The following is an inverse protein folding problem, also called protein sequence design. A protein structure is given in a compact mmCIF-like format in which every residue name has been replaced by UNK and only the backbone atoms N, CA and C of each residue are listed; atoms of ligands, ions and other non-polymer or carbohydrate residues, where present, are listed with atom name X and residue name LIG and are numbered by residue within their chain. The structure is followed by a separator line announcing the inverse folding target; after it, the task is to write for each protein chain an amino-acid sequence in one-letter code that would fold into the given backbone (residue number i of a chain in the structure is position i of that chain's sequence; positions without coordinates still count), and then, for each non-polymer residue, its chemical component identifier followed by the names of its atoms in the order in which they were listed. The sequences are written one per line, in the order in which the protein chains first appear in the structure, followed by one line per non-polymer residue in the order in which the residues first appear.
data_IF_894466356692
#
_entry.id   IF_894466356692
#
_cell.length_a   1.000
_cell.length_b   1.000
_cell.length_c   1.000
_cell.angle_alpha   90.00
_cell.angle_beta   90.00
_cell.angle_gamma   90.00
#
_symmetry.space_group_name_H-M   'P 1'
#
loop_
_entity.id
_entity.type
_entity.pdbx_description
1 polymer ?
#
# COMPACT_ATOMS: atom_id res chain seq x y z
N UNK A 1 25.42 -10.25 -5.32
CA UNK A 1 24.87 -9.47 -4.71
C UNK A 1 23.84 -10.19 -4.14
N UNK A 2 23.74 -10.21 -2.82
CA UNK A 2 22.75 -11.25 -1.93
C UNK A 2 21.54 -10.23 -2.05
N UNK A 3 20.36 -10.76 -2.28
CA UNK A 3 19.00 -9.75 -2.40
C UNK A 3 19.04 -9.51 -1.20
N UNK A 4 18.50 -8.49 -0.59
CA UNK A 4 17.87 -8.23 0.55
C UNK A 4 16.68 -8.98 1.17
N UNK A 5 16.58 -10.25 1.57
CA UNK A 5 15.78 -10.96 2.12
C UNK A 5 15.72 -10.05 3.34
N UNK A 6 14.40 -9.27 3.08
CA UNK A 6 13.91 -8.42 4.21
C UNK A 6 13.18 -9.67 5.36
N UNK A 7 14.35 -10.24 6.72
CA UNK A 7 14.15 -10.73 7.49
C UNK A 7 12.93 -10.34 8.42
N UNK A 8 11.23 -11.06 8.08
CA UNK A 8 9.89 -10.39 8.58
C UNK A 8 10.31 -10.44 10.10
N UNK A 9 10.74 -11.00 10.77
CA UNK A 9 11.25 -11.14 12.75
C UNK A 9 12.15 -10.30 12.52
N UNK A 10 13.12 -9.55 11.67
CA UNK A 10 14.15 -8.14 12.45
C UNK A 10 12.85 -7.11 11.65
N UNK A 11 12.19 -7.06 10.73
CA UNK A 11 11.59 -5.98 10.28
C UNK A 11 10.56 -5.80 11.43
N UNK A 12 9.66 -7.07 11.67
CA UNK A 12 8.54 -7.25 13.31
C UNK A 12 9.62 -6.20 14.40
N UNK A 13 10.53 -7.23 15.06
CA UNK A 13 11.38 -6.30 15.97
C UNK A 13 11.58 -4.58 15.58
N UNK A 14 12.17 -4.60 14.41
CA UNK A 14 12.39 -2.92 14.57
C UNK A 14 10.92 -2.19 15.03
N UNK A 15 9.84 -2.33 13.89
CA UNK A 15 8.36 -1.77 13.93
C UNK A 15 8.13 -2.10 15.60
N UNK A 16 8.60 -2.44 16.09
CA UNK A 16 7.83 -3.01 18.05
C UNK A 16 9.04 -2.66 18.88
N UNK A 17 10.13 -2.40 18.13
CA UNK A 17 10.81 -1.04 19.05
C UNK A 17 10.44 0.64 18.61
N UNK A 18 10.36 0.75 17.58
CA UNK A 18 10.31 2.07 17.17
C UNK A 18 8.99 2.43 17.67
N UNK A 19 8.07 2.15 17.93
CA UNK A 19 7.08 2.16 18.94
C UNK A 19 6.31 1.35 19.94
N UNK A 20 6.32 1.07 20.83
CA UNK A 20 5.36 0.15 21.88
C UNK A 20 3.59 0.33 21.60
N UNK A 21 3.09 0.35 20.69
CA UNK A 21 2.18 0.43 19.95
C UNK A 21 1.54 -0.25 19.31
N UNK A 22 3.02 -0.65 18.61
CA UNK A 22 2.70 -2.40 17.24
C UNK A 22 3.13 -3.13 17.74
N UNK A 23 3.57 -3.28 18.62
CA UNK A 23 3.94 -4.37 19.70
C UNK A 23 2.93 -5.68 19.21
N UNK A 24 2.45 -6.57 18.65
CA UNK A 24 1.90 -7.26 18.04
C UNK A 24 1.46 -7.22 16.86
N UNK A 25 1.46 -6.16 16.56
CA UNK A 25 0.32 -6.12 15.03
C UNK A 25 1.19 -6.99 13.56
N UNK A 26 1.95 -7.76 14.02
CA UNK A 26 2.44 -8.82 13.06
C UNK A 26 1.85 -9.62 13.60
N UNK A 27 1.66 -10.10 14.19
CA UNK A 27 1.10 -11.09 14.72
C UNK A 27 -0.73 -11.08 14.96
N UNK A 28 -1.08 -10.01 15.11
CA UNK A 28 -2.77 -10.05 14.58
C UNK A 28 -2.29 -10.08 12.89
N UNK A 29 -1.27 -9.68 11.84
CA UNK A 29 -1.20 -9.52 10.86
C UNK A 29 -1.50 -11.03 10.59
N UNK A 30 -0.56 -12.26 10.94
CA UNK A 30 -0.12 -13.26 10.71
C UNK A 30 -1.23 -14.35 11.21
N UNK A 31 -2.13 -14.01 12.47
CA UNK A 31 -2.96 -14.69 12.33
C UNK A 31 -4.37 -14.80 11.90
N UNK A 32 -5.08 -13.86 11.36
CA UNK A 32 -5.69 -13.50 10.28
C UNK A 32 -5.35 -14.15 9.13
N UNK A 33 -6.28 -14.84 8.81
CA UNK A 33 -6.19 -15.49 7.71
C UNK A 33 -6.58 -14.22 6.38
N UNK A 34 -5.86 -13.15 5.84
CA UNK A 34 -6.55 -11.94 5.60
C UNK A 34 -5.44 -12.04 4.12
N UNK A 35 -6.07 -11.20 3.52
CA UNK A 35 -5.49 -10.65 2.13
C UNK A 35 -4.16 -9.99 1.68
N UNK A 36 -3.59 -9.66 3.60
CA UNK A 36 -2.77 -8.63 3.28
C UNK A 36 -1.40 -9.41 3.46
N UNK A 37 -1.20 -10.21 3.86
CA UNK A 37 0.19 -11.30 3.73
C UNK A 37 -0.13 -12.00 2.00
N UNK A 38 -0.81 -12.62 1.43
CA UNK A 38 -0.94 -12.16 -0.22
C UNK A 38 -0.58 -11.20 -0.93
N UNK A 39 -1.04 -10.04 -0.39
CA UNK A 39 -0.47 -8.67 -0.93
C UNK A 39 0.72 -8.36 -0.66
N UNK A 40 1.19 -8.86 0.21
CA UNK A 40 2.57 -8.26 0.95
C UNK A 40 3.56 -9.44 -0.09
N UNK A 41 3.48 -10.65 0.06
CA UNK A 41 4.34 -11.68 -1.26
C UNK A 41 4.22 -11.26 -2.41
N UNK A 42 2.78 -10.76 -3.03
CA UNK A 42 2.84 -10.84 -4.26
C UNK A 42 3.36 -9.46 -4.41
N UNK A 43 3.00 -8.26 -3.86
CA UNK A 43 3.88 -6.86 -4.21
C UNK A 43 5.32 -6.66 -3.97
N UNK A 44 6.11 -7.82 -3.39
CA UNK A 44 7.55 -8.19 -2.78
C UNK A 44 8.03 -8.78 -4.20
N UNK A 45 7.22 -9.27 -5.17
CA UNK A 45 7.83 -9.76 -6.85
C UNK A 45 7.44 -7.97 -7.80
N UNK A 46 6.70 -7.44 -7.33
CA UNK A 46 6.39 -6.36 -7.96
C UNK A 46 6.87 -4.80 -8.02
N UNK A 47 8.27 -4.42 -7.93
CA UNK A 47 9.58 -3.43 -7.98
C UNK A 47 9.04 -2.41 -6.13
N UNK A 48 9.73 -2.75 -5.70
CA UNK A 48 9.97 -2.05 -4.40
C UNK A 48 9.10 -0.55 -3.98
N UNK A 49 9.03 0.26 -5.07
CA UNK A 49 7.97 0.94 -4.97
C UNK A 49 6.97 0.82 -5.17
N UNK A 50 6.07 0.26 -5.58
CA UNK A 50 4.76 -0.32 -5.64
C UNK A 50 4.68 -0.99 -4.52
N UNK A 51 5.17 -1.84 -3.33
CA UNK A 51 5.27 -2.19 -2.08
C UNK A 51 5.20 -1.25 -1.04
N UNK A 52 6.19 -0.11 -1.18
CA UNK A 52 5.83 1.18 -0.19
C UNK A 52 4.61 2.26 -0.46
N UNK A 53 4.12 2.50 -1.64
CA UNK A 53 3.01 2.51 -2.26
C UNK A 53 1.32 2.11 -1.84
N UNK A 54 1.59 0.85 -1.35
CA UNK A 54 0.36 0.19 -0.88
C UNK A 54 0.59 -0.25 0.46
N UNK A 55 1.42 -0.13 1.31
CA UNK A 55 1.29 0.00 2.56
C UNK A 55 0.97 1.42 2.67
N UNK A 56 1.40 2.23 1.84
CA UNK A 56 0.43 3.99 1.97
C UNK A 56 -1.05 4.19 1.74
N UNK A 57 -1.14 3.35 0.93
CA UNK A 57 -2.97 3.16 0.53
C UNK A 57 -3.15 2.69 1.54
N UNK A 58 -2.94 1.88 2.46
CA UNK A 58 -3.50 0.46 3.58
C UNK A 58 -3.81 1.63 4.19
N UNK A 59 -2.54 2.37 4.68
CA UNK A 59 -3.10 3.26 6.03
C UNK A 59 -4.02 4.65 5.95
N UNK A 60 -3.82 4.66 4.64
CA UNK A 60 -4.83 5.38 4.59
C UNK A 60 -6.15 5.32 4.33
N UNK A 61 -6.63 4.16 3.68
CA UNK A 61 -8.15 3.27 3.77
C UNK A 61 -8.18 2.90 5.35
N UNK A 62 -7.52 2.48 6.83
CA UNK A 62 -7.50 2.23 8.04
C UNK A 62 -8.05 3.44 8.26
N UNK A 63 -7.98 4.81 7.72
CA UNK A 63 -8.31 5.74 8.48
C UNK A 63 -6.69 6.79 8.95
N UNK A 64 -5.98 6.16 8.82
CA UNK A 64 -4.49 6.90 9.40
C UNK A 64 -4.55 8.48 9.25
N UNK A 65 -3.89 9.10 10.14
CA UNK A 65 -3.72 10.50 9.40
C UNK A 65 -2.59 10.35 8.98
N UNK A 66 -2.88 11.63 8.24
CA UNK A 66 -1.03 11.57 6.88
C UNK A 66 0.37 12.46 7.60
N UNK A 67 -0.18 12.45 8.96
CA UNK A 67 1.04 12.92 10.02
C UNK A 67 1.64 11.35 10.36
N UNK A 68 0.83 10.33 10.02
CA UNK A 68 1.17 9.24 10.62
C UNK A 68 1.42 8.25 9.65
N UNK A 69 0.96 8.64 8.45
CA UNK A 69 1.37 8.14 6.96
C UNK A 69 3.01 8.53 6.80
N UNK A 70 2.95 9.84 7.38
CA UNK A 70 3.95 10.60 6.94
C UNK A 70 5.52 10.18 7.97
N UNK A 71 4.90 10.03 9.05
CA UNK A 71 6.15 9.13 9.57
C UNK A 71 6.66 7.90 9.37
N UNK A 72 5.72 7.07 9.09
CA UNK A 72 6.04 5.69 8.01
C UNK A 72 6.75 5.72 6.97
N UNK A 73 6.23 6.75 6.31
CA UNK A 73 7.68 7.16 5.06
C UNK A 73 9.03 7.70 5.36
N UNK A 74 9.00 8.52 6.60
CA UNK A 74 10.35 8.71 7.44
C UNK A 74 11.29 8.05 7.62
N UNK A 75 11.19 6.57 7.89
CA UNK A 75 11.69 5.76 8.66
C UNK A 75 11.67 4.46 7.23
N UNK A 76 11.16 5.19 5.96
CA UNK A 76 11.49 3.83 4.87
C UNK A 76 10.35 3.10 4.77
N UNK A 77 9.17 2.78 5.41
CA UNK A 77 8.75 1.74 5.41
C UNK A 77 7.19 1.83 3.96
N UNK A 78 6.73 3.34 4.14
CA UNK A 78 5.67 3.71 3.13
C UNK A 78 6.35 4.92 2.42
N UNK A 79 5.45 5.41 1.29
CA UNK A 79 5.26 6.86 0.80
C UNK A 79 4.89 7.69 2.07
N UNK A 80 5.18 8.53 1.17
CA UNK A 80 4.46 9.81 2.31
C UNK A 80 2.68 10.37 1.49
N UNK A 81 2.17 10.70 2.72
CA UNK A 81 0.60 11.14 2.31
C UNK A 81 0.37 11.44 1.12
N UNK A 82 1.33 12.61 0.50
CA UNK A 82 0.82 13.29 -0.63
C UNK A 82 1.21 12.55 -1.96
N UNK A 83 1.83 11.67 -1.75
CA UNK A 83 2.36 10.28 -3.03
C UNK A 83 1.26 9.37 -2.70
N UNK A 84 0.43 9.38 -1.39
CA UNK A 84 -1.14 8.12 -1.71
C UNK A 84 -1.86 9.29 -2.19
N UNK A 85 -2.39 10.53 -2.09
CA UNK A 85 -3.20 11.22 -2.83
C UNK A 85 -3.14 11.58 -3.82
N UNK A 86 -1.59 11.50 -4.24
CA UNK A 86 -1.20 11.97 -5.82
C UNK A 86 -1.96 10.23 -6.83
N UNK A 87 -1.63 9.49 -6.31
CA UNK A 87 -1.75 8.01 -6.78
C UNK A 87 -3.59 7.79 -6.97
N UNK A 88 -4.21 8.31 -5.76
CA UNK A 88 -5.77 8.48 -5.46
C UNK A 88 -6.74 9.42 -6.54
N UNK A 89 -5.57 10.35 -6.89
CA UNK A 89 -6.24 11.24 -7.39
C UNK A 89 -6.20 10.69 -9.10
N UNK A 90 -5.28 10.37 -9.43
CA UNK A 90 -4.66 9.36 -10.62
C UNK A 90 -5.88 8.72 -11.06
N UNK A 91 -5.91 7.47 -9.98
CA UNK A 91 -6.77 6.87 -10.55
C UNK A 91 -8.01 7.16 -10.64
N UNK A 92 -8.68 7.86 -9.82
CA UNK A 92 -10.04 8.73 -10.44
C UNK A 92 -9.95 9.41 -11.73
N UNK A 93 -9.07 10.35 -11.71
CA UNK A 93 -9.01 10.72 -13.43
C UNK A 93 -8.59 9.67 -14.38
N UNK A 94 -8.14 9.10 -14.31
CA UNK A 94 -7.79 7.74 -15.54
C UNK A 94 -9.19 6.78 -15.14
N UNK A 95 -9.86 6.36 -14.41
CA UNK A 95 -11.02 5.68 -14.59
C UNK A 95 -12.30 7.05 -15.21
N UNK A 96 -12.28 8.38 -15.41
CA UNK A 96 -13.43 8.81 -16.07
C UNK A 96 -13.28 8.85 -17.37
N UNK A 97 -11.86 8.85 -17.65
CA UNK A 97 -11.45 8.88 -19.24
C UNK A 97 -11.67 7.59 -19.92
N UNK A 98 -11.36 6.35 -19.01
CA UNK A 98 -11.67 5.24 -19.55
C UNK A 98 -13.20 4.49 -19.52
N UNK A 99 -13.72 5.46 -18.85
CA UNK A 99 -15.06 4.69 -18.99
C UNK A 99 -16.14 5.61 -20.07
N UNK A 100 -15.28 7.22 -20.48
CA UNK A 100 -15.92 8.25 -21.42
C UNK A 100 -15.10 7.16 -23.14
N UNK A 101 -14.41 6.92 -22.85
CA UNK A 101 -13.67 5.79 -23.94
C UNK A 101 -14.11 4.55 -24.00
N UNK A 102 -14.59 4.33 -23.49
CA UNK A 102 -15.23 2.63 -23.33
C UNK A 102 -16.92 2.89 -24.08
N UNK A 103 -17.32 4.05 -23.21
CA UNK A 103 -19.08 4.34 -24.34
C UNK A 103 -18.48 4.80 -25.61
N UNK A 104 -17.89 5.87 -25.78
CA UNK A 104 -17.40 6.18 -27.18
C UNK A 104 -17.11 4.58 -28.28
N UNK A 105 -16.16 3.77 -27.86
CA UNK A 105 -15.99 3.01 -28.78
C UNK A 105 -16.98 1.35 -28.26
N UNK A 106 -17.80 1.61 -27.73
CA UNK A 106 -18.93 0.82 -27.65
C UNK A 106 -20.28 1.09 -28.07
N UNK A 107 -20.25 2.44 -28.68
CA UNK A 107 -21.79 3.33 -29.20
C UNK A 107 -22.66 2.38 -29.81
N UNK A 108 -22.14 1.17 -30.37
CA UNK A 108 -23.17 0.23 -31.40
C UNK A 108 -23.79 -0.97 -30.61
N UNK A 109 -23.51 -0.80 -28.83
CA UNK A 109 -24.18 -1.48 -28.03
C UNK A 109 -25.55 -1.00 -27.12
N UNK A 110 -25.53 0.26 -27.57
CA UNK A 110 -26.73 0.61 -26.79
C UNK A 110 -27.80 1.37 -27.84
N UNK A 111 -27.73 0.97 -29.32
CA UNK A 111 -29.15 0.78 -30.12
C UNK A 111 -29.85 -0.78 -29.80
#
# INVERSE_FOLDING_TARGET
MSGLLLNLIAFKVMIEEADSRLIGFFDMIKEADSPICYIMVAQRNMSANKFALNIGLFLDSTGSTNESIDAMYKIGVSVCAGTVDLHKTKIARDHKTNIKEYFQQNHSLLE
#
